data_IF_008659718165
#
_entry.id   IF_008659718165
#
_cell.length_a   1.000
_cell.length_b   1.000
_cell.length_c   1.000
_cell.angle_alpha   90.00
_cell.angle_beta   90.00
_cell.angle_gamma   90.00
#
_symmetry.space_group_name_H-M   'P 1'
#
loop_
_entity.id
_entity.type
_entity.pdbx_description
1 polymer ?
#
# COMPACT_ATOMS: atom_id res chain seq x y z
N UNK A 1 -7.76 8.33 -4.99
CA UNK A 1 -7.32 8.06 -6.06
C UNK A 1 -6.84 8.57 -7.73
N UNK A 2 -7.83 8.56 -8.15
CA UNK A 2 -8.40 9.33 -9.34
C UNK A 2 -8.21 10.74 -9.47
N UNK A 3 -8.49 11.83 -8.26
CA UNK A 3 -8.03 12.54 -8.68
C UNK A 3 -6.66 13.59 -8.69
N UNK A 4 -5.78 12.94 -7.99
CA UNK A 4 -4.33 13.20 -8.13
C UNK A 4 -3.46 12.34 -9.85
N UNK A 5 -4.20 11.59 -10.06
CA UNK A 5 -3.67 10.92 -11.40
C UNK A 5 -4.33 11.62 -12.64
N UNK A 6 -5.46 12.10 -12.61
CA UNK A 6 -5.26 12.44 -13.43
C UNK A 6 -5.26 14.02 -13.96
N UNK A 7 -4.93 14.68 -13.23
CA UNK A 7 -4.45 16.32 -13.41
C UNK A 7 -2.66 16.36 -13.45
N UNK A 8 -2.12 16.39 -14.34
CA UNK A 8 -0.85 16.74 -13.95
C UNK A 8 0.04 17.52 -13.30
N UNK A 9 -0.59 18.20 -12.64
CA UNK A 9 0.07 19.45 -11.17
C UNK A 9 0.01 18.68 -9.95
N UNK A 10 0.74 19.97 -9.48
CA UNK A 10 0.58 20.16 -8.04
C UNK A 10 -0.57 20.35 -7.27
N UNK A 11 -1.41 21.24 -7.43
CA UNK A 11 -2.62 21.24 -7.22
C UNK A 11 -3.49 19.75 -6.83
N UNK A 12 -3.46 19.27 -8.13
CA UNK A 12 -4.25 17.75 -7.48
C UNK A 12 -3.67 16.82 -6.19
N UNK A 13 -2.68 17.34 -6.09
CA UNK A 13 -2.29 16.28 -4.84
C UNK A 13 -2.17 17.00 -3.95
N UNK A 14 -2.25 18.71 -3.81
CA UNK A 14 -2.82 19.37 -2.44
C UNK A 14 -3.90 18.85 -1.81
N UNK A 15 -4.67 19.23 -3.13
CA UNK A 15 -6.43 18.89 -3.20
C UNK A 15 -6.48 17.23 -2.82
N UNK A 16 -5.70 16.55 -2.88
CA UNK A 16 -5.88 15.20 -2.54
C UNK A 16 -5.64 14.92 -0.83
N UNK A 17 -4.29 15.47 -0.41
CA UNK A 17 -4.36 15.56 0.80
C UNK A 17 -4.98 16.84 1.67
N UNK A 18 -5.90 17.55 1.15
CA UNK A 18 -6.86 18.46 2.25
C UNK A 18 -8.24 17.83 1.87
N UNK A 19 -8.28 16.57 0.57
CA UNK A 19 -10.01 15.74 1.06
C UNK A 19 -9.93 15.19 2.11
N UNK A 20 -8.40 14.29 2.06
CA UNK A 20 -7.85 13.38 3.23
C UNK A 20 -8.39 13.80 5.08
N UNK A 21 -7.62 15.12 4.62
CA UNK A 21 -7.68 15.73 5.65
C UNK A 21 -9.64 15.99 6.40
N UNK A 22 -10.40 16.28 5.66
CA UNK A 22 -11.56 16.45 5.78
C UNK A 22 -12.33 15.30 6.00
N UNK A 23 -12.11 14.34 5.43
CA UNK A 23 -12.44 12.15 6.10
C UNK A 23 -12.05 12.27 7.09
N UNK A 24 -10.62 12.95 7.40
CA UNK A 24 -10.06 12.02 9.04
C UNK A 24 -9.39 13.12 9.39
N UNK A 25 -10.55 14.18 10.36
CA UNK A 25 -9.87 15.37 10.71
C UNK A 25 -9.24 14.83 12.11
N UNK A 26 -8.69 15.56 12.56
CA UNK A 26 -7.42 15.40 13.72
C UNK A 26 -8.17 14.82 15.21
N UNK A 27 -9.14 15.33 15.58
CA UNK A 27 -10.08 14.51 16.42
C UNK A 27 -10.70 13.23 16.59
N UNK A 28 -10.55 12.71 14.89
CA UNK A 28 -10.49 11.26 14.64
C UNK A 28 -9.44 10.24 14.93
N UNK A 29 -7.73 11.21 14.96
CA UNK A 29 -6.77 10.41 14.73
C UNK A 29 -6.78 10.36 16.47
N UNK A 30 -6.70 12.06 17.33
CA UNK A 30 -6.69 11.46 18.58
C UNK A 30 -7.36 10.64 19.49
N UNK A 31 -8.27 10.50 18.83
CA UNK A 31 -9.52 8.93 19.51
C UNK A 31 -8.86 8.01 18.70
N UNK A 32 -8.18 7.66 17.65
CA UNK A 32 -7.86 6.41 17.43
C UNK A 32 -6.00 5.85 18.01
N UNK A 33 -5.10 7.49 18.35
CA UNK A 33 -4.66 7.17 19.35
C UNK A 33 -4.62 7.11 21.21
N UNK A 34 -5.97 7.63 21.31
CA UNK A 34 -6.31 7.09 22.60
C UNK A 34 -6.81 5.89 22.78
N UNK A 35 -6.90 4.83 21.82
CA UNK A 35 -7.20 3.80 21.75
C UNK A 35 -6.16 2.52 21.29
N UNK A 36 -4.91 3.49 20.75
CA UNK A 36 -3.78 2.48 20.64
C UNK A 36 -4.11 2.05 19.16
N UNK A 37 -4.52 2.83 17.98
CA UNK A 37 -4.42 2.18 16.55
C UNK A 37 -3.85 2.52 16.04
N UNK A 38 -4.00 4.10 16.38
CA UNK A 38 -3.26 5.39 15.55
C UNK A 38 -2.17 4.48 14.47
N UNK A 39 -0.92 3.70 15.22
CA UNK A 39 -0.12 3.39 14.93
C UNK A 39 -0.05 2.16 13.51
N UNK A 40 -1.11 1.42 13.72
CA UNK A 40 -1.62 0.07 13.02
C UNK A 40 -2.92 1.29 11.59
N UNK A 41 -2.61 2.18 12.01
CA UNK A 41 -3.62 2.92 10.30
C UNK A 41 -2.17 3.07 9.68
N UNK A 42 -3.00 2.74 8.12
CA UNK A 42 -2.81 3.04 7.32
C UNK A 42 -2.98 3.53 6.09
N UNK A 43 -2.32 4.41 5.47
CA UNK A 43 -3.15 5.05 4.50
C UNK A 43 -2.16 4.35 3.22
N UNK A 44 -3.66 3.67 1.85
CA UNK A 44 -3.50 3.28 1.01
C UNK A 44 -3.91 3.94 -0.14
N UNK A 45 -2.68 4.37 -0.78
CA UNK A 45 -3.20 5.92 -2.09
C UNK A 45 -3.11 5.45 -3.11
N UNK A 46 -1.77 4.78 -3.94
CA UNK A 46 -1.81 4.27 -4.74
C UNK A 46 -1.47 2.86 -5.40
N UNK A 47 -2.03 2.38 -6.76
CA UNK A 47 -2.50 1.15 -6.63
C UNK A 47 -1.38 0.23 -8.14
N UNK A 48 -0.66 -0.77 -8.05
CA UNK A 48 -0.04 -0.81 -9.30
C UNK A 48 0.96 0.38 -9.98
N UNK A 49 1.71 0.46 -9.30
CA UNK A 49 2.38 1.91 -9.46
C UNK A 49 3.81 1.31 -10.65
N UNK A 50 3.64 1.74 -11.71
CA UNK A 50 5.04 1.54 -12.58
C UNK A 50 6.35 2.46 -12.46
N UNK A 51 7.47 2.28 -11.88
CA UNK A 51 8.12 3.23 -11.71
C UNK A 51 9.03 3.79 -13.04
N UNK A 52 8.57 3.53 -14.25
CA UNK A 52 8.66 3.89 -15.28
C UNK A 52 8.58 5.62 -15.36
N UNK A 53 7.32 6.04 -14.91
CA UNK A 53 6.82 7.40 -14.76
C UNK A 53 6.76 8.23 -13.82
N UNK A 54 8.06 9.24 -13.99
CA UNK A 54 8.42 9.86 -13.25
C UNK A 54 7.16 10.90 -12.80
N UNK A 55 6.38 11.13 -13.23
CA UNK A 55 5.15 12.41 -12.98
C UNK A 55 4.32 11.26 -11.85
N UNK A 56 4.11 10.11 -11.98
CA UNK A 56 3.42 9.46 -10.97
C UNK A 56 4.11 8.98 -9.95
N UNK A 57 5.64 9.22 -9.90
CA UNK A 57 6.83 8.90 -8.95
C UNK A 57 6.48 10.50 -8.12
N UNK A 58 6.65 11.34 -8.55
CA UNK A 58 6.69 12.89 -7.84
C UNK A 58 5.39 13.12 -7.14
N UNK A 59 4.28 12.46 -7.60
CA UNK A 59 2.67 12.77 -7.21
C UNK A 59 2.88 11.84 -6.13
N UNK A 60 3.26 11.07 -6.23
CA UNK A 60 3.87 9.83 -4.79
C UNK A 60 4.64 10.35 -3.66
N UNK A 61 5.47 10.93 -4.00
CA UNK A 61 6.19 11.93 -3.56
C UNK A 61 6.04 12.34 -2.40
N UNK A 62 4.69 13.35 -3.03
CA UNK A 62 4.04 14.98 -2.48
C UNK A 62 3.01 14.57 -1.74
N UNK A 63 2.30 13.63 -1.90
CA UNK A 63 1.18 12.43 -1.20
C UNK A 63 1.58 12.31 -0.09
N UNK A 64 2.55 11.36 -0.38
CA UNK A 64 3.06 10.48 1.21
C UNK A 64 3.80 11.59 1.63
N UNK A 65 4.39 12.52 1.43
CA UNK A 65 4.84 13.75 2.67
C UNK A 65 4.12 14.41 2.97
N UNK A 66 2.86 15.09 2.25
CA UNK A 66 1.66 15.50 3.01
C UNK A 66 1.03 14.53 3.88
N UNK A 67 0.68 13.20 3.68
CA UNK A 67 0.17 12.64 4.52
C UNK A 67 1.32 12.69 5.72
N UNK A 68 2.63 12.52 5.80
CA UNK A 68 3.00 12.29 6.83
C UNK A 68 3.18 13.62 7.76
N UNK A 69 3.28 15.01 6.85
CA UNK A 69 3.29 16.07 7.47
C UNK A 69 2.27 16.22 8.22
N UNK A 70 0.66 16.19 7.61
CA UNK A 70 -0.58 15.45 8.73
C UNK A 70 -0.63 14.77 9.50
N UNK A 71 0.03 13.54 9.63
CA UNK A 71 -0.64 12.47 9.90
C UNK A 71 0.52 11.36 11.13
N UNK A 72 1.57 12.07 10.75
CA UNK A 72 3.36 11.21 11.07
C UNK A 72 3.69 11.04 12.53
N UNK A 73 2.55 12.75 13.63
CA UNK A 73 2.56 12.55 14.88
C UNK A 73 2.00 11.46 15.31
N UNK A 74 0.88 10.70 14.55
CA UNK A 74 0.32 9.69 15.35
C UNK A 74 0.71 8.26 15.10
N UNK A 75 2.05 8.30 14.36
CA UNK A 75 2.76 6.89 14.07
C UNK A 75 1.85 6.19 12.32
N UNK A 76 0.80 7.05 12.21
CA UNK A 76 0.55 6.89 10.47
C UNK A 76 1.20 6.12 9.57
N UNK A 77 1.06 5.21 8.72
CA UNK A 77 2.08 5.06 7.84
C UNK A 77 1.76 4.86 6.55
N UNK A 78 2.43 5.24 5.47
CA UNK A 78 1.89 5.39 3.61
C UNK A 78 2.49 3.76 3.50
N UNK A 79 1.40 3.36 2.40
CA UNK A 79 1.57 2.38 1.56
C UNK A 79 1.03 2.36 0.07
N UNK A 80 2.38 1.49 -0.76
CA UNK A 80 1.66 1.22 -2.00
C UNK A 80 2.25 0.11 -2.61
N UNK A 81 1.27 -0.55 -3.67
CA UNK A 81 1.39 -1.38 -4.01
C UNK A 81 2.44 -1.13 -5.82
N UNK A 82 3.44 -1.41 -6.21
CA UNK A 82 4.42 -1.08 -6.83
C UNK A 82 5.15 -2.44 -7.74
N UNK A 83 4.99 -2.16 -9.21
CA UNK A 83 5.87 -3.17 -9.82
C UNK A 83 7.09 -2.77 -10.02
N UNK A 84 7.45 -1.60 -9.69
CA UNK A 84 9.25 -1.11 -9.85
C UNK A 84 9.90 -0.86 -8.40
N UNK A 85 9.65 -2.07 -7.44
CA UNK A 85 9.89 -2.06 -6.24
C UNK A 85 11.28 -2.72 -6.13
N UNK A 86 11.91 -2.61 -7.29
CA UNK A 86 13.07 -3.46 -7.13
C UNK A 86 14.16 -2.32 -7.73
N UNK A 87 13.57 -0.60 -8.10
CA UNK A 87 14.57 0.27 -8.05
C UNK A 87 15.03 1.09 -7.04
N UNK A 88 16.34 1.42 -6.66
CA UNK A 88 16.93 2.10 -5.75
C UNK A 88 16.07 3.24 -5.24
N UNK A 89 15.98 3.89 -6.53
CA UNK A 89 15.69 5.20 -6.78
C UNK A 89 14.23 5.47 -5.91
N UNK A 90 13.55 4.36 -6.04
CA UNK A 90 11.93 4.16 -5.63
C UNK A 90 12.12 4.64 -3.92
N UNK A 91 13.22 3.62 -3.05
CA UNK A 91 13.35 3.38 -1.76
C UNK A 91 13.64 4.85 -1.46
N UNK A 92 13.85 5.84 -1.66
CA UNK A 92 14.03 7.37 -1.23
C UNK A 92 12.33 7.67 -1.22
N UNK A 93 11.42 7.50 -1.52
CA UNK A 93 10.00 7.70 -1.38
C UNK A 93 9.38 7.53 0.02
N UNK A 94 9.03 8.98 0.55
CA UNK A 94 8.86 9.35 2.18
C UNK A 94 7.47 8.17 2.48
N UNK A 95 7.59 6.93 1.79
CA UNK A 95 6.52 5.70 1.71
C UNK A 95 7.27 4.67 2.81
N UNK A 96 6.49 3.81 3.60
CA UNK A 96 6.69 3.17 4.71
C UNK A 96 6.63 1.79 4.71
N UNK A 97 5.93 1.32 3.98
CA UNK A 97 5.27 0.32 3.19
C UNK A 97 5.47 0.01 1.76
N UNK A 98 6.32 -0.88 1.20
CA UNK A 98 5.82 -1.34 -0.10
C UNK A 98 5.14 -2.97 -0.15
N UNK A 99 4.38 -2.73 -0.84
CA UNK A 99 3.83 -4.06 -1.44
C UNK A 99 3.96 -4.63 -2.99
N UNK A 100 4.97 -5.31 -3.19
CA UNK A 100 5.27 -6.03 -4.27
C UNK A 100 4.39 -7.05 -4.66
N UNK A 101 4.05 -7.65 -5.91
CA UNK A 101 2.95 -8.82 -6.52
C UNK A 101 4.17 -9.88 -5.80
N UNK A 102 3.18 -10.85 -5.01
CA UNK A 102 4.22 -12.10 -4.77
C UNK A 102 5.28 -12.69 -5.89
N UNK A 103 4.51 -12.72 -7.41
CA UNK A 103 5.70 -13.12 -8.42
C UNK A 103 6.69 -12.19 -8.46
N UNK A 104 6.52 -10.85 -8.08
CA UNK A 104 8.29 -9.90 -8.41
C UNK A 104 8.65 -9.42 -7.02
N UNK A 105 8.48 -10.48 -6.17
CA UNK A 105 9.18 -10.72 -4.49
C UNK A 105 10.31 -11.07 -4.66
N UNK A 106 11.51 -10.20 -4.45
CA UNK A 106 13.00 -10.51 -4.27
C UNK A 106 13.31 -10.36 -2.87
N UNK A 107 14.30 -11.17 -2.26
CA UNK A 107 14.38 -11.41 -0.91
C UNK A 107 15.59 -10.12 -0.75
N UNK A 108 16.69 -10.37 -1.69
CA UNK A 108 17.55 -9.14 -1.69
C UNK A 108 17.09 -8.36 -1.85
N UNK A 109 16.28 -7.50 -2.51
CA UNK A 109 15.60 -6.28 -2.54
C UNK A 109 14.28 -6.23 -1.59
N UNK A 110 14.12 -6.88 -0.92
CA UNK A 110 13.46 -6.73 0.30
C UNK A 110 13.79 -6.57 1.34
N UNK A 111 15.42 -6.89 1.74
CA UNK A 111 16.27 -7.08 2.81
C UNK A 111 16.87 -4.58 2.40
N UNK A 112 17.39 -4.92 1.13
CA UNK A 112 17.90 -3.34 1.68
C UNK A 112 16.41 -2.43 1.28
N UNK A 113 15.54 -2.47 1.40
CA UNK A 113 14.43 -1.99 1.70
C UNK A 113 14.33 -2.00 2.85
N UNK A 114 14.01 -2.93 3.99
CA UNK A 114 14.27 -3.08 5.37
C UNK A 114 15.17 -2.27 5.98
N UNK A 115 16.40 -2.61 5.13
CA UNK A 115 17.79 -1.90 5.93
C UNK A 115 17.93 -0.22 5.99
N UNK A 116 16.30 1.02 5.43
CA UNK A 116 16.18 1.63 5.00
C UNK A 116 15.50 2.04 6.33
N UNK A 117 14.87 1.02 7.18
CA UNK A 117 13.40 1.17 8.08
C UNK A 117 12.15 1.17 7.34
N UNK A 118 11.82 0.65 5.86
CA UNK A 118 10.72 0.23 5.94
C UNK A 118 10.54 -1.10 5.88
N UNK A 119 8.81 -1.04 5.72
CA UNK A 119 8.39 -2.57 5.98
C UNK A 119 8.20 -3.09 4.43
N UNK A 120 8.28 -4.12 4.35
CA UNK A 120 7.73 -4.92 3.29
C UNK A 120 6.60 -6.05 3.31
N UNK A 121 5.31 -5.75 2.70
CA UNK A 121 4.32 -6.40 2.65
C UNK A 121 4.25 -7.39 1.15
N UNK A 122 3.76 -8.13 0.52
CA UNK A 122 3.09 -8.61 -0.42
C UNK A 122 1.63 -9.21 -0.79
N UNK A 123 1.42 -8.81 -2.04
CA UNK A 123 0.08 -9.10 -2.45
C UNK A 123 -0.29 -10.40 -3.43
N UNK A 124 -1.20 -11.01 -3.67
CA UNK A 124 -1.59 -12.36 -5.12
C UNK A 124 -2.95 -11.35 -5.53
N UNK A 125 -3.20 -11.83 -6.53
CA UNK A 125 -4.01 -11.29 -7.20
C UNK A 125 -4.84 -12.72 -7.60
N UNK A 126 -6.34 -12.69 -6.95
CA UNK A 126 -6.85 -13.77 -7.58
C UNK A 126 -6.63 -15.76 -6.72
N UNK A 127 -6.88 -15.57 -5.60
CA UNK A 127 -6.99 -16.79 -5.07
C UNK A 127 -8.54 -17.49 -5.50
N UNK A 128 -8.96 -18.46 -6.03
CA UNK A 128 -9.84 -18.61 -6.47
C UNK A 128 -10.48 -19.55 -5.66
N UNK A 129 -11.35 -19.87 -5.52
CA UNK A 129 -12.14 -21.01 -4.34
C UNK A 129 -11.62 -22.52 -5.24
N UNK A 130 -11.73 -22.68 -5.89
CA UNK A 130 -11.17 -23.83 -6.48
C UNK A 130 -9.36 -24.35 -6.04
N UNK A 131 -8.90 -23.33 -5.47
CA UNK A 131 -7.24 -22.59 -5.31
C UNK A 131 -7.20 -24.43 -3.67
N UNK A 132 -6.45 -24.79 -3.72
CA UNK A 132 -6.35 -26.10 -2.55
C UNK A 132 -6.15 -25.00 -1.07
N UNK A 133 -6.67 -25.34 -0.12
CA UNK A 133 -6.78 -24.63 0.98
C UNK A 133 -5.44 -24.91 1.85
N UNK A 134 -4.36 -25.75 1.25
CA UNK A 134 -2.66 -25.45 1.50
C UNK A 134 -2.30 -24.55 0.86
N UNK A 135 -3.05 -23.67 -0.12
CA UNK A 135 -1.70 -22.55 -0.79
C UNK A 135 -2.10 -22.10 0.49
N UNK A 136 -3.32 -21.62 0.75
CA UNK A 136 -3.06 -20.60 2.44
C UNK A 136 -2.43 -20.60 3.35
N UNK A 137 -2.21 -21.80 3.57
CA UNK A 137 -1.10 -21.91 4.72
C UNK A 137 0.07 -21.69 4.48
N UNK A 138 0.51 -22.45 3.06
CA UNK A 138 1.54 -22.03 2.44
C UNK A 138 2.13 -20.65 2.39
N UNK A 139 0.78 -19.89 2.47
CA UNK A 139 1.42 -18.03 1.73
C UNK A 139 1.98 -17.98 3.19
N UNK A 140 1.03 -18.56 4.52
CA UNK A 140 1.71 -18.02 5.70
C UNK A 140 2.79 -18.05 6.13
N UNK A 141 3.23 -19.64 5.77
CA UNK A 141 4.71 -19.80 5.99
C UNK A 141 5.88 -19.13 5.15
N UNK A 142 5.44 -18.93 3.61
CA UNK A 142 6.06 -18.28 3.20
C UNK A 142 6.45 -16.92 3.15
N UNK A 143 5.27 -16.10 3.97
CA UNK A 143 5.36 -14.85 5.01
C UNK A 143 6.56 -14.61 5.87
N UNK A 144 6.09 -16.10 7.12
CA UNK A 144 7.23 -16.07 7.86
C UNK A 144 8.79 -16.12 7.64
N UNK A 145 8.59 -16.89 6.58
CA UNK A 145 10.15 -17.37 6.15
C UNK A 145 10.60 -16.34 5.14
N UNK A 146 10.19 -15.48 4.96
CA UNK A 146 10.93 -14.23 4.20
C UNK A 146 10.97 -12.96 4.91
N UNK A 147 9.97 -13.33 6.31
CA UNK A 147 10.21 -11.87 7.30
C UNK A 147 9.18 -10.69 6.92
N UNK A 148 7.64 -10.96 6.05
CA UNK A 148 7.13 -10.09 5.21
C UNK A 148 6.14 -9.83 6.82
N UNK A 149 5.71 -8.58 6.89
CA UNK A 149 5.28 -7.82 7.97
C UNK A 149 3.95 -8.26 7.20
N UNK A 150 3.25 -7.68 6.36
CA UNK A 150 1.94 -7.80 6.23
C UNK A 150 1.23 -8.47 5.01
N UNK A 151 0.13 -9.12 4.63
CA UNK A 151 -0.27 -9.27 3.54
C UNK A 151 -1.40 -9.15 2.95
N UNK A 152 -1.38 -7.76 1.30
CA UNK A 152 -2.66 -7.89 0.95
C UNK A 152 -3.60 -8.71 0.03
N UNK A 153 -4.94 -8.64 0.87
CA UNK A 153 -5.43 -10.22 0.09
C UNK A 153 -6.11 -9.32 -0.87
N UNK A 154 -6.27 -9.36 -2.58
CA UNK A 154 -7.04 -8.80 -3.35
C UNK A 154 -7.86 -9.97 -4.07
N UNK A 155 -8.91 -10.12 -3.75
CA UNK A 155 -10.57 -9.98 -3.52
C UNK A 155 -11.24 -10.93 -2.18
N UNK A 156 -11.73 -10.18 -1.29
CA UNK A 156 -12.33 -11.26 -0.55
C UNK A 156 -13.93 -11.34 -0.91
N UNK A 157 -14.07 -10.67 -1.99
CA UNK A 157 -15.63 -10.84 -2.47
C UNK A 157 -15.38 -10.39 -4.20
N UNK A 158 -15.50 -11.37 -4.64
CA UNK A 158 -15.76 -11.62 -6.05
C UNK A 158 -17.20 -12.17 -6.39
N UNK A 159 -18.63 -12.05 -5.93
CA UNK A 159 -19.49 -12.53 -6.24
C UNK A 159 -19.94 -12.36 -7.21
N UNK A 160 -19.53 -11.37 -8.26
CA UNK A 160 -20.23 -10.75 -9.40
C UNK A 160 -20.37 -11.95 -10.91
N UNK A 161 -19.10 -13.00 -10.15
CA UNK A 161 -19.19 -13.90 -11.49
C UNK A 161 -19.97 -15.12 -10.86
N UNK A 162 -20.31 -15.53 -9.99
CA UNK A 162 -21.11 -16.65 -9.73
C UNK A 162 -22.76 -16.16 -10.62
N UNK A 163 -23.35 -14.86 -10.19
CA UNK A 163 -24.37 -14.73 -10.59
C UNK A 163 -24.95 -14.79 -12.15
N UNK A 164 -23.29 -15.15 -12.75
CA UNK A 164 -23.81 -14.86 -14.42
C UNK A 164 -24.02 -16.30 -14.83
N UNK A 165 -23.57 -17.27 -14.36
CA UNK A 165 -23.11 -18.92 -14.87
C UNK A 165 -24.26 -19.90 -14.37
N UNK A 166 -25.72 -19.29 -13.40
CA UNK A 166 -27.24 -19.70 -12.82
C UNK A 166 -28.10 -19.56 -13.35
N UNK A 167 -28.48 -18.82 -14.62
CA UNK A 167 -29.15 -18.62 -15.15
C UNK A 167 -29.40 -19.30 -16.54
#
# INVERSE_FOLDING_TARGET
SSRCSKQGDDEGCESFVSYVKGLYPESFMETLQAKGLSSKAVFYGFDEVRSDNPTIYNRIKRVCQGLKDTYGEYGVKTATTAHGWDRPENWELPMDIWIPVLKHYDFATAELVRSKGKEVWWYHVSWDIHWPGSWTKALHWASYANRVQGYLYYHVRHWRYLGRQTL
#
